data_IF_721641307520
#
_entry.id   IF_721641307520
#
_cell.length_a   1.000
_cell.length_b   1.000
_cell.length_c   1.000
_cell.angle_alpha   90.00
_cell.angle_beta   90.00
_cell.angle_gamma   90.00
#
_symmetry.space_group_name_H-M   'P 1'
#
loop_
_entity.id
_entity.type
_entity.pdbx_description
1 polymer ?
#
# COMPACT_ATOMS: atom_id res chain seq x y z
N UNK A 1 44.00 -10.85 23.02
CA UNK A 1 43.18 -9.73 22.67
C UNK A 1 41.54 -10.48 22.50
N UNK A 2 40.93 -9.95 23.33
CA UNK A 2 39.40 -10.26 23.34
C UNK A 2 38.64 -9.89 22.03
N UNK A 3 38.39 -10.56 20.98
CA UNK A 3 37.52 -10.02 20.30
C UNK A 3 35.98 -10.60 20.58
N UNK A 4 35.62 -9.21 21.38
CA UNK A 4 34.25 -8.83 21.92
C UNK A 4 33.22 -8.62 20.23
N UNK A 5 33.30 -9.93 19.82
CA UNK A 5 31.96 -9.67 18.69
C UNK A 5 30.70 -9.87 19.14
N UNK A 6 29.98 -8.49 19.88
CA UNK A 6 28.54 -8.82 20.36
C UNK A 6 27.44 -9.62 19.56
N UNK A 7 27.45 -11.11 19.52
CA UNK A 7 26.40 -11.77 18.78
C UNK A 7 25.30 -10.85 18.96
N UNK A 8 24.91 -10.49 17.71
CA UNK A 8 23.39 -9.87 17.27
C UNK A 8 22.28 -11.11 17.11
N UNK A 9 21.66 -10.84 17.92
CA UNK A 9 20.76 -12.24 17.98
C UNK A 9 19.92 -12.55 16.91
N UNK A 10 19.89 -13.48 16.39
CA UNK A 10 19.21 -14.01 15.49
C UNK A 10 17.99 -13.49 14.38
N UNK A 11 17.32 -13.02 15.52
CA UNK A 11 16.26 -11.77 15.21
C UNK A 11 16.61 -10.83 14.46
N UNK A 12 17.62 -10.42 15.07
CA UNK A 12 17.84 -8.90 14.30
C UNK A 12 18.58 -8.80 12.58
N UNK A 13 18.80 -10.55 12.28
CA UNK A 13 19.04 -10.87 10.78
C UNK A 13 18.06 -11.19 10.25
N UNK A 14 16.71 -11.20 10.62
CA UNK A 14 15.40 -11.62 9.87
C UNK A 14 15.03 -10.15 8.81
N UNK A 15 16.01 -9.33 9.30
CA UNK A 15 15.41 -7.83 8.87
C UNK A 15 15.79 -7.29 7.58
N UNK A 16 17.14 -8.89 6.76
CA UNK A 16 17.55 -8.62 5.42
C UNK A 16 17.22 -9.43 4.81
N UNK A 17 16.15 -10.40 4.99
CA UNK A 17 15.33 -11.14 4.07
C UNK A 17 14.27 -10.45 2.90
N UNK A 18 14.65 -10.47 1.82
CA UNK A 18 14.15 -9.84 1.10
C UNK A 18 13.38 -10.84 0.69
N UNK A 19 11.80 -11.09 1.77
CA UNK A 19 10.81 -11.95 1.47
C UNK A 19 9.77 -11.18 0.75
N UNK A 20 9.72 -11.91 -0.45
CA UNK A 20 8.21 -11.31 -1.20
C UNK A 20 6.74 -11.83 -0.70
N UNK A 21 6.53 -10.85 0.13
CA UNK A 21 4.38 -11.16 0.12
C UNK A 21 3.66 -10.97 -0.57
N UNK A 22 2.38 -11.40 -1.01
CA UNK A 22 1.38 -11.08 -1.72
C UNK A 22 0.59 -10.56 -0.84
N UNK A 23 0.02 -9.05 -1.27
CA UNK A 23 -0.81 -8.82 -0.09
C UNK A 23 -2.35 -8.24 -0.95
N UNK A 24 -2.40 -8.64 -2.41
CA UNK A 24 -3.65 -8.04 -2.51
C UNK A 24 -3.87 -9.63 -3.80
N UNK A 25 -4.90 -10.32 -3.10
CA UNK A 25 -6.25 -11.22 -4.34
C UNK A 25 -6.87 -11.13 -4.95
N UNK A 26 -6.71 -11.12 -5.85
CA UNK A 26 -8.35 -10.61 -6.59
C UNK A 26 -8.70 -12.02 -7.52
N UNK A 27 -10.11 -12.38 -7.01
CA UNK A 27 -10.89 -13.23 -7.82
C UNK A 27 -11.33 -13.10 -9.29
N UNK A 28 -11.35 -14.03 -10.52
CA UNK A 28 -11.88 -13.20 -11.43
C UNK A 28 -11.12 -12.23 -12.24
N UNK A 29 -12.05 -11.88 -12.94
CA UNK A 29 -11.46 -10.82 -14.07
C UNK A 29 -11.24 -9.46 -13.22
N UNK A 30 -11.33 -9.31 -12.20
CA UNK A 30 -10.92 -8.82 -11.38
C UNK A 30 -9.90 -8.19 -11.55
N UNK A 31 -8.83 -7.40 -11.92
CA UNK A 31 -7.47 -7.30 -12.12
C UNK A 31 -6.79 -5.97 -11.25
N UNK A 32 -5.71 -6.30 -10.63
CA UNK A 32 -5.29 -5.21 -10.04
C UNK A 32 -4.41 -4.13 -11.25
N UNK A 33 -5.33 -2.78 -11.26
CA UNK A 33 -4.14 -2.27 -12.60
C UNK A 33 -3.45 -1.45 -12.56
N UNK A 34 -3.38 -1.03 -11.29
CA UNK A 34 -2.45 0.09 -10.57
C UNK A 34 -1.75 0.06 -9.58
N UNK A 35 -0.90 -0.01 -8.98
CA UNK A 35 -0.43 0.20 -7.73
C UNK A 35 0.76 1.08 -7.17
N UNK A 36 1.37 1.79 -6.38
CA UNK A 36 2.25 3.16 -6.07
C UNK A 36 1.91 3.16 -4.70
N UNK A 37 3.28 3.31 -4.19
CA UNK A 37 3.80 3.64 -2.84
C UNK A 37 3.81 5.03 -2.94
N UNK A 38 3.06 5.57 -1.61
CA UNK A 38 3.54 7.32 -0.84
C UNK A 38 4.89 7.85 -0.88
N UNK A 39 4.78 8.58 -1.16
CA UNK A 39 6.64 9.24 -1.65
C UNK A 39 7.26 9.19 -0.22
N UNK A 40 6.75 9.20 1.12
CA UNK A 40 7.20 8.71 2.06
C UNK A 40 7.38 7.39 2.33
N UNK A 41 6.49 6.34 1.55
CA UNK A 41 7.04 5.01 2.06
C UNK A 41 6.27 4.45 2.68
N UNK A 42 5.43 4.91 3.29
CA UNK A 42 4.61 4.89 4.89
C UNK A 42 3.29 3.87 4.24
N UNK A 43 2.97 4.18 3.00
CA UNK A 43 1.89 3.79 2.75
C UNK A 43 1.84 2.94 1.27
N UNK A 44 1.43 1.92 0.94
CA UNK A 44 1.08 1.32 -0.37
C UNK A 44 -0.64 0.96 -0.49
N UNK A 45 -0.65 1.75 -1.78
CA UNK A 45 -2.15 1.90 -2.26
C UNK A 45 -1.97 0.66 -3.95
N UNK A 46 -3.21 0.19 -3.81
CA UNK A 46 -4.07 -0.41 -5.31
C UNK A 46 -5.06 -0.04 -6.11
N UNK A 47 -5.00 0.16 -6.95
CA UNK A 47 -6.52 0.57 -8.05
C UNK A 47 -6.96 -1.16 -8.48
N UNK A 48 -8.23 -1.28 -8.57
CA UNK A 48 -8.49 -2.32 -9.34
C UNK A 48 -9.85 -2.11 -9.56
N UNK A 49 -9.59 -2.94 -11.06
CA UNK A 49 -11.69 -3.33 -11.72
C UNK A 49 -12.25 -3.73 -10.54
N UNK A 50 -12.26 -4.32 -9.43
CA UNK A 50 -13.33 -4.41 -8.61
C UNK A 50 -13.91 -3.34 -7.75
N UNK A 51 -13.76 -2.22 -8.73
CA UNK A 51 -14.11 -0.58 -8.40
C UNK A 51 -13.28 -0.40 -6.86
N UNK A 52 -12.25 -1.18 -6.19
CA UNK A 52 -11.82 -0.83 -5.40
C UNK A 52 -10.54 0.15 -5.10
N UNK A 53 -10.14 0.79 -4.15
CA UNK A 53 -8.66 1.04 -4.02
C UNK A 53 -8.35 0.26 -3.12
N UNK A 54 -7.42 0.06 -2.48
CA UNK A 54 -6.63 -1.14 -1.23
C UNK A 54 -5.26 0.00 -0.72
N UNK A 55 -5.38 0.06 0.62
CA UNK A 55 -4.27 0.61 1.19
C UNK A 55 -3.67 -0.29 2.54
N UNK A 56 -2.42 -0.07 2.06
CA UNK A 56 -1.73 -0.88 3.36
C UNK A 56 -0.53 -0.21 4.16
N UNK A 57 -0.26 -1.05 5.14
CA UNK A 57 1.40 0.03 6.07
C UNK A 57 2.40 -0.75 4.92
N UNK A 58 2.88 0.15 4.56
CA UNK A 58 4.32 0.06 3.68
C UNK A 58 5.39 -0.85 4.27
N UNK A 59 5.76 -0.62 5.95
CA UNK A 59 6.88 -1.23 6.31
C UNK A 59 6.68 -2.68 7.02
N UNK A 60 5.08 -2.81 7.53
CA UNK A 60 4.14 -4.33 7.99
C UNK A 60 3.76 -4.64 7.15
N UNK A 61 3.19 -4.15 5.99
CA UNK A 61 2.38 -4.78 4.84
C UNK A 61 1.00 -4.91 5.51
N UNK A 62 0.53 -4.61 6.71
CA UNK A 62 -0.66 -4.73 7.01
C UNK A 62 -1.75 -4.26 6.49
N UNK A 63 -2.95 -4.71 6.13
CA UNK A 63 -4.31 -4.16 5.33
C UNK A 63 -4.68 -3.09 6.46
N UNK A 64 -4.94 -1.72 5.76
CA UNK A 64 -5.72 -0.72 6.30
C UNK A 64 -6.93 -0.65 5.95
N UNK A 65 -7.13 -0.13 4.80
CA UNK A 65 -7.98 0.70 4.33
C UNK A 65 -8.84 -0.02 3.19
N UNK A 66 -9.86 0.18 2.63
CA UNK A 66 -10.67 -0.14 1.34
C UNK A 66 -11.61 0.84 0.41
N UNK A 67 -11.16 1.99 -0.05
CA UNK A 67 -12.42 3.14 -0.75
C UNK A 67 -12.78 2.24 -2.02
N UNK A 68 -13.80 2.56 -2.40
CA UNK A 68 -15.10 2.13 -3.26
C UNK A 68 -15.00 3.07 -4.24
N UNK A 69 -15.17 2.84 -6.07
CA UNK A 69 -16.09 3.39 -6.60
C UNK A 69 -17.03 2.84 -7.30
N UNK A 70 -17.89 3.67 -7.90
CA UNK A 70 -19.13 2.90 -8.77
C UNK A 70 -18.86 1.75 -9.08
N UNK A 71 -17.15 1.89 -9.93
CA UNK A 71 -17.28 1.41 -11.42
C UNK A 71 -15.46 1.02 -11.03
N UNK A 72 -15.01 0.54 -12.33
CA UNK A 72 -13.35 0.10 -12.20
C UNK A 72 -12.85 1.20 -11.80
N UNK A 73 -11.91 1.13 -11.13
CA UNK A 73 -10.83 2.23 -10.53
C UNK A 73 -8.91 2.09 -12.03
N UNK A 74 -9.57 3.27 -12.56
CA UNK A 74 -8.15 2.93 -13.72
C UNK A 74 -6.40 3.61 -13.37
N UNK A 75 -6.83 4.57 -12.36
CA UNK A 75 -5.82 5.25 -11.88
C UNK A 75 -5.76 5.71 -10.19
N UNK A 76 -4.62 5.86 -9.73
CA UNK A 76 -4.49 6.86 -8.56
C UNK A 76 -2.79 7.48 -8.34
N UNK A 77 -3.29 8.19 -7.70
CA UNK A 77 -1.82 8.65 -7.51
C UNK A 77 -1.91 9.80 -6.17
N UNK A 78 -0.41 9.80 -5.55
CA UNK A 78 -0.36 10.21 -4.44
C UNK A 78 0.30 11.59 -4.56
N UNK A 79 0.04 12.91 -3.78
CA UNK A 79 0.34 14.12 -3.72
C UNK A 79 1.52 13.73 -2.86
N UNK A 80 2.53 14.32 -3.95
CA UNK A 80 4.03 14.78 -3.53
C UNK A 80 4.29 14.63 -1.41
N UNK A 81 3.40 15.40 -0.89
CA UNK A 81 3.48 15.66 0.83
C UNK A 81 3.02 14.13 1.45
N UNK A 82 2.75 13.35 0.35
CA UNK A 82 2.10 12.28 1.19
C UNK A 82 0.77 12.06 1.90
N UNK A 83 -0.03 13.05 1.54
CA UNK A 83 -0.98 13.59 2.62
C UNK A 83 -2.64 13.12 1.59
N UNK A 84 -2.64 12.71 0.46
CA UNK A 84 -3.62 12.72 -0.33
C UNK A 84 -3.36 11.63 -1.08
N UNK A 85 -4.04 10.67 -1.29
CA UNK A 85 -4.61 9.55 -2.34
C UNK A 85 -5.28 10.33 -3.14
N UNK A 86 -5.29 10.66 -4.57
CA UNK A 86 -6.19 10.75 -5.67
C UNK A 86 -6.83 9.19 -6.10
N UNK A 87 -7.52 8.87 -6.71
CA UNK A 87 -8.37 7.94 -7.71
C UNK A 87 -9.01 8.60 -8.77
N UNK A 88 -9.03 7.80 -10.08
CA UNK A 88 -9.95 8.28 -11.07
C UNK A 88 -10.60 6.72 -11.10
N UNK A 89 -11.94 6.64 -11.76
CA UNK A 89 -12.78 5.76 -12.17
C UNK A 89 -13.71 6.04 -13.05
N UNK A 90 -14.03 4.62 -13.79
CA UNK A 90 -14.70 4.91 -15.09
C UNK A 90 -16.52 5.29 -14.84
N UNK A 91 -16.89 6.06 -13.35
CA UNK A 91 -17.58 6.19 -13.03
C UNK A 91 -17.88 7.91 -13.06
N UNK A 92 -17.08 8.30 -14.32
CA UNK A 92 -16.77 9.65 -14.45
C UNK A 92 -16.43 10.66 -12.94
N UNK A 93 -16.29 9.58 -12.11
CA UNK A 93 -15.64 10.67 -10.53
C UNK A 93 -13.79 10.42 -10.66
N UNK A 94 -13.71 11.34 -9.57
CA UNK A 94 -12.33 11.41 -8.73
C UNK A 94 -12.53 11.47 -7.31
N UNK A 95 -11.75 10.96 -6.52
CA UNK A 95 -11.97 10.77 -5.66
C UNK A 95 -10.73 11.15 -4.60
N UNK A 96 -10.86 12.01 -3.74
CA UNK A 96 -9.54 12.70 -2.92
C UNK A 96 -9.69 11.96 -1.55
N UNK A 97 -8.53 11.40 -0.78
CA UNK A 97 -8.72 10.98 0.46
C UNK A 97 -7.33 10.99 1.36
N UNK A 98 -7.43 11.53 2.28
CA UNK A 98 -6.90 12.09 3.31
C UNK A 98 -6.83 10.91 3.88
N UNK A 99 -5.07 10.58 4.15
CA UNK A 99 -4.41 9.54 4.38
C UNK A 99 -4.53 9.25 5.81
N UNK A 100 -4.13 10.39 6.57
CA UNK A 100 -4.32 10.75 8.24
C UNK A 100 -5.12 10.62 9.18
N UNK A 101 -6.49 10.97 8.53
CA UNK A 101 -7.54 11.07 9.35
C UNK A 101 -7.89 9.67 9.65
N UNK A 102 -7.80 8.84 8.87
CA UNK A 102 -8.13 6.76 9.34
C UNK A 102 -7.52 6.59 10.56
N UNK A 103 -7.33 6.91 11.15
CA UNK A 103 -6.18 6.27 12.56
C UNK A 103 -6.42 7.47 14.27
N UNK A 104 -7.33 7.96 13.34
CA UNK A 104 -8.27 8.74 15.23
C UNK A 104 -8.95 7.42 16.10
#
# INVERSE_FOLDING_TARGET
>A
SHHHQTDLSASQLFALGADCQSYAKSNGRKVINQVCFSPDGQWVASASFDNSVKLWNGTTGKFVATFRHVRDVYQISWSADSRLLLSGSKDSTLKVCIVSLFFQ
#
